data_IF_703368678836
#
_entry.id   IF_703368678836
#
_cell.length_a   1.000
_cell.length_b   1.000
_cell.length_c   1.000
_cell.angle_alpha   90.00
_cell.angle_beta   90.00
_cell.angle_gamma   90.00
#
_symmetry.space_group_name_H-M   'P 1'
#
loop_
_entity.id
_entity.type
_entity.pdbx_description
1 polymer ?
#
# COMPACT_ATOMS: atom_id res chain seq x y z
N UNK A 1 72.63 39.58 -38.64
CA UNK A 1 72.10 37.95 -38.54
C UNK A 1 71.01 37.94 -38.92
N UNK A 2 70.54 37.33 -39.71
CA UNK A 2 69.97 36.10 -40.30
C UNK A 2 67.94 36.70 -40.35
N UNK A 3 67.89 37.20 -41.58
CA UNK A 3 66.54 36.32 -42.12
C UNK A 3 65.11 36.74 -42.02
N UNK A 4 64.68 37.84 -42.67
CA UNK A 4 64.05 37.45 -43.89
C UNK A 4 62.24 37.07 -43.80
N UNK A 5 61.06 37.86 -44.37
CA UNK A 5 59.97 37.90 -44.61
C UNK A 5 59.21 37.02 -44.91
N UNK A 6 57.79 37.28 -44.70
CA UNK A 6 56.50 37.62 -45.75
C UNK A 6 55.91 36.34 -45.33
N UNK A 7 54.11 36.43 -45.10
CA UNK A 7 53.40 37.59 -45.60
C UNK A 7 51.83 37.08 -45.39
N UNK A 8 50.74 37.47 -45.72
CA UNK A 8 49.06 37.51 -45.94
C UNK A 8 48.46 36.52 -45.42
N UNK A 9 47.63 37.01 -44.67
CA UNK A 9 45.90 36.57 -45.01
C UNK A 9 45.74 35.35 -44.40
N UNK A 10 44.41 35.84 -43.76
CA UNK A 10 42.89 34.82 -44.04
C UNK A 10 42.52 35.29 -42.59
N UNK A 11 40.78 35.83 -43.21
CA UNK A 11 39.88 36.15 -42.14
C UNK A 11 39.32 34.47 -41.92
N UNK A 12 38.44 34.17 -41.07
CA UNK A 12 37.50 33.33 -40.85
C UNK A 12 36.53 33.36 -39.30
N UNK A 13 35.40 34.47 -40.21
CA UNK A 13 34.16 34.62 -39.66
C UNK A 13 33.92 34.01 -37.85
N UNK A 14 33.99 35.30 -37.17
CA UNK A 14 32.78 35.81 -35.93
C UNK A 14 31.66 34.55 -36.51
N UNK A 15 31.18 33.53 -35.91
CA UNK A 15 29.89 32.61 -36.25
C UNK A 15 29.78 31.60 -35.17
N UNK A 16 28.83 31.70 -34.34
CA UNK A 16 28.22 30.31 -33.93
C UNK A 16 29.12 29.30 -32.65
N UNK A 17 28.69 29.65 -31.95
CA UNK A 17 28.80 28.11 -30.91
C UNK A 17 27.38 28.03 -30.18
N UNK A 18 26.73 27.80 -31.43
CA UNK A 18 25.30 27.52 -30.85
C UNK A 18 25.71 25.69 -29.84
N UNK A 19 24.90 26.68 -28.83
CA UNK A 19 24.72 25.02 -27.83
C UNK A 19 23.79 24.50 -28.31
N UNK A 20 24.55 23.04 -28.92
CA UNK A 20 23.73 22.19 -29.11
C UNK A 20 22.82 21.54 -28.51
N UNK A 21 21.47 22.16 -28.19
CA UNK A 21 20.46 21.64 -27.47
C UNK A 21 20.13 20.22 -28.15
N UNK A 22 20.69 19.04 -27.97
CA UNK A 22 20.32 17.77 -28.26
C UNK A 22 18.82 17.38 -27.50
N UNK A 23 17.98 17.92 -28.62
CA UNK A 23 16.50 17.31 -28.67
C UNK A 23 16.83 15.76 -28.50
N UNK A 24 16.76 14.96 -27.39
CA UNK A 24 16.68 13.78 -27.54
C UNK A 24 15.46 13.45 -27.61
N UNK A 25 14.50 12.60 -29.00
CA UNK A 25 13.33 12.48 -29.09
C UNK A 25 12.94 10.82 -28.42
N UNK A 26 13.69 10.61 -27.35
CA UNK A 26 13.88 9.46 -26.88
C UNK A 26 12.73 9.52 -25.49
N UNK A 27 11.95 8.30 -25.61
CA UNK A 27 10.91 8.55 -24.25
C UNK A 27 11.47 8.81 -22.77
N UNK A 28 11.24 9.03 -21.91
CA UNK A 28 11.64 8.67 -20.63
C UNK A 28 11.43 7.15 -20.52
N UNK A 29 12.52 6.66 -19.72
CA UNK A 29 12.55 5.48 -19.41
C UNK A 29 12.25 5.79 -17.87
N UNK A 30 11.24 4.54 -17.41
CA UNK A 30 11.32 4.78 -15.51
C UNK A 30 11.24 3.34 -15.83
N UNK A 31 11.85 2.66 -14.22
CA UNK A 31 11.95 1.49 -14.26
C UNK A 31 11.33 1.24 -12.43
N UNK A 32 9.88 0.52 -13.10
CA UNK A 32 9.17 0.21 -11.09
C UNK A 32 9.53 -1.22 -10.76
N UNK A 33 9.71 -1.67 -9.78
CA UNK A 33 9.60 -2.41 -8.93
C UNK A 33 8.70 -2.86 -8.05
N UNK A 34 7.26 -3.41 -8.08
CA UNK A 34 6.68 -4.41 -7.12
C UNK A 34 6.74 -5.20 -6.78
N UNK A 35 6.60 -6.06 -5.91
CA UNK A 35 6.75 -7.56 -5.37
C UNK A 35 5.02 -7.89 -4.70
N UNK A 36 4.40 -7.19 -4.52
CA UNK A 36 3.32 -7.67 -3.61
C UNK A 36 2.08 -7.15 -4.82
N UNK A 37 0.64 -7.54 -4.22
CA UNK A 37 -0.68 -6.94 -5.04
C UNK A 37 -1.08 -5.54 -4.41
N UNK A 38 -0.55 -5.09 -3.38
CA UNK A 38 -0.76 -3.84 -2.96
C UNK A 38 0.31 -2.95 -3.24
N UNK A 39 1.52 -3.23 -3.49
CA UNK A 39 2.37 -2.40 -4.52
C UNK A 39 1.62 -2.20 -6.10
N UNK A 40 1.50 -3.16 -6.72
CA UNK A 40 0.94 -3.12 -8.01
C UNK A 40 0.07 -2.68 -7.67
N UNK A 41 -0.95 -1.90 -7.03
CA UNK A 41 -2.54 -1.24 -7.51
C UNK A 41 -1.80 0.18 -6.90
N UNK A 42 -0.05 0.47 -5.85
CA UNK A 42 0.22 1.80 -5.76
C UNK A 42 1.15 2.20 -7.28
N UNK A 43 1.59 0.86 -7.53
CA UNK A 43 2.62 1.44 -8.87
C UNK A 43 1.64 1.68 -10.07
N UNK A 44 0.04 1.07 -10.42
CA UNK A 44 -1.12 0.97 -11.58
C UNK A 44 -1.26 3.04 -11.04
N UNK A 45 -1.62 2.93 -9.92
CA UNK A 45 -1.85 4.55 -9.65
C UNK A 45 -0.57 5.39 -9.70
N UNK A 46 0.63 4.86 -9.88
CA UNK A 46 1.89 6.12 -9.68
C UNK A 46 2.28 6.39 -11.56
N UNK A 47 1.81 5.27 -12.35
CA UNK A 47 1.97 5.27 -13.62
C UNK A 47 0.65 6.17 -14.35
N UNK A 48 -0.07 5.48 -13.94
CA UNK A 48 -1.37 6.87 -14.76
C UNK A 48 -0.99 8.28 -14.26
N UNK A 49 -0.98 8.12 -12.78
CA UNK A 49 -0.58 9.42 -12.33
C UNK A 49 0.48 10.77 -13.14
N UNK A 50 1.72 9.76 -13.85
CA UNK A 50 2.86 10.61 -14.32
C UNK A 50 2.49 10.44 -15.59
N UNK A 51 2.03 9.82 -16.28
CA UNK A 51 1.42 9.89 -17.67
C UNK A 51 0.82 11.22 -17.80
N UNK A 52 -0.15 11.38 -16.86
CA UNK A 52 -1.21 12.48 -17.13
C UNK A 52 -0.25 14.24 -16.67
N UNK A 53 0.80 14.07 -15.59
CA UNK A 53 1.15 15.19 -15.65
C UNK A 53 2.42 15.51 -16.02
N UNK A 54 3.28 14.18 -17.06
CA UNK A 54 4.72 14.55 -17.73
C UNK A 54 4.42 15.42 -18.75
N UNK A 55 3.40 15.19 -19.32
CA UNK A 55 3.55 15.96 -20.94
C UNK A 55 4.09 14.95 -22.06
N UNK A 56 4.80 14.55 -21.85
CA UNK A 56 5.61 13.68 -22.98
C UNK A 56 5.60 12.22 -22.68
N UNK A 57 6.38 11.85 -23.87
CA UNK A 57 6.24 10.02 -23.98
C UNK A 57 6.90 9.38 -22.86
N UNK A 58 6.40 8.51 -22.23
CA UNK A 58 7.30 7.75 -20.48
C UNK A 58 6.93 6.09 -21.27
N UNK A 59 8.13 5.76 -21.24
CA UNK A 59 7.86 4.25 -21.17
C UNK A 59 8.62 3.04 -20.16
N UNK A 60 7.29 2.56 -19.49
CA UNK A 60 7.59 1.95 -18.07
C UNK A 60 8.09 0.46 -18.70
N UNK A 61 9.36 -0.08 -17.54
CA UNK A 61 9.78 -1.28 -17.90
C UNK A 61 9.94 -1.78 -16.28
N UNK A 62 9.78 -3.22 -15.61
CA UNK A 62 10.09 -3.85 -14.67
C UNK A 62 9.27 -5.10 -14.13
N UNK A 63 9.15 -4.60 -12.64
CA UNK A 63 8.19 -5.80 -11.95
C UNK A 63 6.80 -5.20 -11.65
N UNK A 64 5.88 -5.78 -12.06
CA UNK A 64 4.48 -5.51 -11.51
C UNK A 64 3.28 -6.43 -11.83
N UNK A 65 2.51 -6.02 -11.29
CA UNK A 65 1.02 -7.42 -11.32
C UNK A 65 0.31 -6.25 -12.82
N UNK A 66 -1.10 -6.86 -12.90
CA UNK A 66 -2.08 -6.65 -13.70
C UNK A 66 -2.70 -4.82 -13.13
N UNK A 67 -2.59 -4.34 -12.04
CA UNK A 67 -2.51 -2.86 -12.14
C UNK A 67 -1.90 -2.27 -13.01
N UNK A 68 -0.30 -2.40 -12.63
CA UNK A 68 0.66 -1.64 -13.62
C UNK A 68 0.83 -2.42 -14.94
N UNK A 69 0.70 -3.42 -15.38
CA UNK A 69 0.15 -3.71 -16.99
C UNK A 69 -0.92 -3.11 -17.45
N UNK A 70 -2.47 -3.17 -16.89
CA UNK A 70 -3.09 -2.36 -17.68
C UNK A 70 -2.51 -0.90 -18.00
N UNK A 71 -1.85 -0.19 -17.31
CA UNK A 71 -1.33 1.17 -17.05
C UNK A 71 0.24 1.10 -18.07
N UNK A 72 0.46 -0.10 -18.99
CA UNK A 72 1.54 0.19 -20.37
C UNK A 72 2.93 -0.58 -19.50
N UNK A 73 2.68 -1.14 -18.45
CA UNK A 73 3.93 -2.09 -18.17
C UNK A 73 4.23 -3.16 -19.32
N UNK A 74 4.79 -3.08 -20.15
CA UNK A 74 4.90 -3.68 -21.93
C UNK A 74 5.02 -5.22 -21.30
N UNK A 75 5.53 -5.96 -20.74
CA UNK A 75 6.05 -7.19 -19.59
C UNK A 75 6.69 -7.41 -18.49
N UNK A 76 6.36 -7.83 -17.44
CA UNK A 76 6.83 -7.78 -16.06
C UNK A 76 7.81 -8.68 -16.65
N UNK A 77 9.42 -8.41 -16.02
CA UNK A 77 10.49 -9.58 -15.93
C UNK A 77 10.49 -10.63 -15.42
N UNK A 78 9.26 -11.01 -14.72
CA UNK A 78 8.89 -12.13 -14.13
C UNK A 78 7.54 -12.01 -13.22
N UNK A 79 6.89 -12.96 -12.60
CA UNK A 79 5.52 -13.27 -12.23
C UNK A 79 6.39 -12.18 -10.41
N UNK A 80 5.20 -11.19 -10.16
CA UNK A 80 5.77 -10.09 -9.04
C UNK A 80 5.65 -11.33 -7.47
N UNK A 81 4.54 -12.50 -7.65
CA UNK A 81 4.15 -13.19 -6.96
C UNK A 81 5.81 -14.24 -6.69
N UNK A 82 6.45 -14.05 -7.48
CA UNK A 82 8.18 -15.06 -6.65
C UNK A 82 8.73 -14.13 -5.63
N UNK A 83 8.40 -12.45 -5.78
CA UNK A 83 9.21 -11.63 -4.52
C UNK A 83 8.07 -11.77 -3.60
N UNK A 84 7.11 -12.32 -3.42
CA UNK A 84 6.39 -12.62 -2.42
C UNK A 84 6.66 -13.92 -1.23
N UNK A 85 7.38 -13.07 -0.78
CA UNK A 85 7.71 -14.31 0.60
C UNK A 85 7.46 -14.38 1.85
N UNK A 86 7.04 -15.68 2.26
CA UNK A 86 5.80 -15.62 3.61
C UNK A 86 6.71 -16.11 4.73
N UNK A 87 6.71 -15.11 5.69
CA UNK A 87 7.00 -15.38 6.74
C UNK A 87 8.87 -15.68 6.86
N UNK A 88 9.03 -15.20 7.91
CA UNK A 88 10.45 -15.23 8.59
C UNK A 88 11.44 -16.70 8.54
N UNK A 89 10.28 -17.74 8.76
CA UNK A 89 10.95 -18.99 8.15
C UNK A 89 11.25 -19.84 6.70
N UNK A 90 9.81 -19.73 6.01
CA UNK A 90 9.75 -19.85 4.71
C UNK A 90 10.87 -19.06 3.93
N UNK A 91 11.42 -17.97 4.29
CA UNK A 91 12.41 -16.49 3.48
C UNK A 91 13.43 -17.96 2.81
N UNK A 92 13.96 -18.63 4.37
CA UNK A 92 15.44 -19.40 3.97
C UNK A 92 15.89 -20.35 2.65
N UNK A 93 14.88 -21.45 2.43
CA UNK A 93 14.99 -22.32 1.23
C UNK A 93 14.68 -21.18 -0.28
N UNK A 94 13.82 -19.74 0.04
CA UNK A 94 13.89 -18.93 -1.38
C UNK A 94 14.52 -18.00 -1.76
N UNK A 95 16.11 -17.99 -0.43
CA UNK A 95 16.79 -17.04 -0.89
C UNK A 95 17.43 -16.96 -2.08
N UNK A 96 18.11 -18.55 -2.69
CA UNK A 96 18.75 -18.10 -4.01
C UNK A 96 17.89 -17.74 -5.12
N UNK A 97 16.53 -18.19 -5.29
CA UNK A 97 15.40 -17.77 -5.81
C UNK A 97 15.19 -16.06 -6.02
N UNK A 98 15.06 -15.64 -4.32
CA UNK A 98 15.68 -14.02 -4.72
C UNK A 98 17.04 -13.27 -4.86
N UNK A 99 17.79 -14.07 -4.79
CA UNK A 99 19.05 -13.78 -5.42
C UNK A 99 19.21 -13.82 -6.64
N UNK A 100 18.77 -14.90 -7.39
CA UNK A 100 18.71 -14.69 -8.73
C UNK A 100 17.69 -13.77 -9.66
N UNK A 101 16.40 -13.74 -8.59
CA UNK A 101 15.74 -12.56 -9.33
C UNK A 101 16.32 -10.83 -9.10
N UNK A 102 17.21 -11.12 -7.72
CA UNK A 102 17.97 -9.47 -7.61
C UNK A 102 19.25 -9.54 -8.77
N UNK A 103 19.89 -10.54 -9.22
CA UNK A 103 20.54 -10.43 -10.36
C UNK A 103 19.61 -10.33 -11.92
N UNK A 104 18.71 -11.04 -11.95
CA UNK A 104 18.11 -10.18 -13.24
C UNK A 104 17.55 -9.10 -13.32
N UNK A 105 16.99 -8.84 -12.03
CA UNK A 105 16.43 -7.29 -12.34
C UNK A 105 17.39 -6.21 -12.48
N UNK A 106 19.12 -6.25 -11.52
CA UNK A 106 20.07 -5.68 -11.60
C UNK A 106 20.48 -5.71 -13.51
N UNK A 107 20.46 -6.89 -14.17
CA UNK A 107 20.43 -6.91 -15.38
C UNK A 107 19.77 -6.04 -16.24
N UNK A 108 18.04 -6.21 -15.57
CA UNK A 108 17.14 -5.70 -16.80
C UNK A 108 17.51 -3.96 -16.28
N UNK A 109 17.69 -3.63 -15.42
CA UNK A 109 18.09 -1.83 -14.78
C UNK A 109 19.29 -1.53 -16.06
N UNK A 110 20.21 -2.33 -16.49
CA UNK A 110 21.35 -1.84 -16.74
C UNK A 110 21.12 -1.67 -18.26
N UNK A 111 20.67 -2.77 -18.92
CA UNK A 111 19.72 -2.77 -20.10
C UNK A 111 19.05 -1.64 -20.97
N UNK A 112 17.99 -1.36 -19.39
CA UNK A 112 17.12 -0.71 -20.08
C UNK A 112 17.78 1.17 -19.93
N UNK A 113 18.62 1.13 -19.05
CA UNK A 113 19.47 2.41 -18.80
C UNK A 113 18.10 3.91 -17.99
N UNK A 114 17.35 3.55 -17.65
CA UNK A 114 16.61 4.08 -16.82
C UNK A 114 16.91 5.72 -16.36
N UNK A 115 15.85 6.37 -16.43
CA UNK A 115 16.17 7.82 -16.00
C UNK A 115 15.98 7.85 -14.65
N UNK A 116 14.91 6.87 -13.66
CA UNK A 116 14.84 6.65 -12.33
C UNK A 116 14.25 5.18 -12.29
N UNK A 117 14.48 4.68 -11.09
CA UNK A 117 14.26 3.04 -11.03
C UNK A 117 13.53 3.48 -9.47
N UNK A 118 12.46 3.09 -9.49
CA UNK A 118 11.14 3.08 -7.95
C UNK A 118 11.22 1.68 -7.67
N UNK A 119 12.06 1.27 -6.30
CA UNK A 119 11.02 0.14 -6.02
C UNK A 119 9.92 0.63 -5.28
N UNK A 120 8.35 -0.30 -5.19
CA UNK A 120 7.08 -0.12 -4.67
C UNK A 120 7.09 -0.96 -3.92
N UNK A 121 6.72 -0.27 -2.68
CA UNK A 121 6.69 -1.22 -1.12
C UNK A 121 7.88 -2.40 -0.92
N UNK A 122 7.44 -3.50 -0.71
CA UNK A 122 8.40 -4.69 -0.73
C UNK A 122 9.65 -4.60 -0.20
N UNK A 123 10.17 -3.76 0.66
CA UNK A 123 11.10 -2.81 1.53
C UNK A 123 12.34 -3.96 1.33
N UNK A 124 12.12 -5.27 2.05
CA UNK A 124 12.97 -6.38 1.40
C UNK A 124 13.71 -6.73 0.02
N UNK A 125 13.34 -6.70 -0.94
CA UNK A 125 13.84 -7.22 -1.72
C UNK A 125 14.26 -5.61 -2.60
N UNK A 126 13.48 -4.36 -2.34
CA UNK A 126 13.75 -3.41 -2.92
C UNK A 126 14.85 -2.44 -2.31
N UNK A 127 14.59 -2.63 -1.23
CA UNK A 127 16.24 -1.68 -0.57
C UNK A 127 17.42 -2.36 -0.76
N UNK A 128 17.49 -3.51 -0.92
CA UNK A 128 18.75 -4.36 -1.43
C UNK A 128 19.17 -4.13 -2.88
N UNK A 129 18.05 -4.24 -3.93
CA UNK A 129 18.19 -4.02 -5.11
C UNK A 129 18.90 -2.36 -5.35
N UNK A 130 17.83 -1.63 -4.60
CA UNK A 130 18.56 -0.15 -5.00
C UNK A 130 20.30 -0.09 -4.16
N UNK A 131 20.51 -0.41 -2.83
CA UNK A 131 21.57 -0.70 -2.54
C UNK A 131 22.68 -0.97 -3.12
N UNK A 132 22.30 -1.58 -4.03
CA UNK A 132 23.12 -2.64 -4.92
C UNK A 132 23.36 -1.82 -6.08
N UNK A 133 22.29 -1.01 -6.69
CA UNK A 133 22.69 0.10 -7.62
C UNK A 133 23.37 1.09 -7.09
N UNK A 134 23.30 1.80 -6.22
CA UNK A 134 23.82 2.04 -5.29
C UNK A 134 25.12 2.47 -5.45
N UNK A 135 26.09 1.01 -4.40
CA UNK A 135 27.01 0.99 -4.80
C UNK A 135 27.97 0.32 -6.00
N UNK A 136 27.17 0.15 -7.22
CA UNK A 136 27.92 0.16 -8.53
C UNK A 136 27.92 1.56 -9.26
N UNK A 137 26.97 2.54 -8.72
CA UNK A 137 27.28 3.83 -9.52
C UNK A 137 28.46 4.11 -8.44
N UNK A 138 28.82 4.42 -7.62
CA UNK A 138 29.78 4.99 -6.46
C UNK A 138 30.75 4.18 -7.02
N UNK A 139 30.78 3.04 -7.35
CA UNK A 139 32.22 2.44 -8.19
C UNK A 139 32.17 2.91 -9.72
N UNK A 140 31.62 3.40 -10.50
CA UNK A 140 31.15 3.34 -11.44
C UNK A 140 31.61 4.80 -11.88
N UNK A 141 31.56 5.75 -10.52
CA UNK A 141 31.92 7.45 -10.73
C UNK A 141 33.28 7.72 -11.10
N UNK A 142 34.29 6.29 -10.29
CA UNK A 142 35.22 6.30 -10.50
C UNK A 142 35.83 6.32 -11.51
N UNK A 143 35.24 5.67 -12.65
CA UNK A 143 35.27 5.26 -14.11
C UNK A 143 35.08 6.11 -15.14
N UNK A 144 34.50 6.93 -14.86
CA UNK A 144 33.90 7.98 -15.96
C UNK A 144 32.33 7.40 -16.81
N UNK A 145 31.23 6.68 -16.09
CA UNK A 145 30.44 5.79 -16.92
C UNK A 145 29.42 6.58 -17.05
N UNK A 146 28.20 6.62 -17.63
CA UNK A 146 27.12 7.40 -17.78
C UNK A 146 26.10 7.69 -16.63
N UNK A 147 25.54 8.23 -16.79
CA UNK A 147 24.31 8.71 -15.41
C UNK A 147 23.90 7.87 -14.97
N UNK A 148 23.71 7.75 -13.84
CA UNK A 148 23.25 6.34 -12.97
C UNK A 148 21.84 7.00 -12.98
N UNK A 149 20.72 5.82 -12.21
CA UNK A 149 19.31 6.19 -12.39
C UNK A 149 19.41 7.11 -10.88
N UNK A 150 18.10 7.71 -10.69
CA UNK A 150 18.06 8.34 -9.79
C UNK A 150 17.13 7.10 -9.06
N UNK A 151 17.38 6.95 -7.89
CA UNK A 151 16.99 5.44 -6.98
C UNK A 151 16.16 5.99 -6.20
N UNK A 152 14.69 5.35 -6.26
CA UNK A 152 14.00 5.91 -5.49
C UNK A 152 12.90 4.93 -4.34
N UNK A 153 12.80 4.72 -3.52
CA UNK A 153 12.01 3.90 -3.02
C UNK A 153 10.52 4.57 -1.96
N UNK A 154 9.50 4.44 -3.02
CA UNK A 154 7.93 4.42 -2.54
C UNK A 154 7.11 3.64 -1.72
N UNK A 155 7.05 4.32 -0.44
CA UNK A 155 6.40 3.04 0.53
C UNK A 155 7.81 3.53 1.45
N UNK A 156 8.43 4.00 2.23
CA UNK A 156 8.92 3.92 3.27
C UNK A 156 9.14 2.98 4.33
N UNK A 157 10.34 2.05 5.11
CA UNK A 157 10.37 1.19 5.86
C UNK A 157 9.80 2.12 7.24
N UNK A 158 9.10 1.19 7.98
CA UNK A 158 7.91 1.34 9.29
C UNK A 158 9.50 1.62 10.00
N UNK A 159 10.29 1.90 10.17
CA UNK A 159 11.91 2.80 11.22
C UNK A 159 11.37 2.87 12.38
N UNK A 160 10.23 3.96 12.98
CA UNK A 160 9.23 4.59 13.62
C UNK A 160 8.41 2.95 14.66
N UNK A 161 8.38 2.13 14.13
CA UNK A 161 7.75 0.92 14.42
C UNK A 161 8.89 0.17 15.90
N UNK A 162 9.76 0.57 15.98
CA UNK A 162 11.18 -0.02 16.77
C UNK A 162 12.16 1.30 17.24
N UNK A 163 12.52 0.41 18.78
CA UNK A 163 13.18 1.16 19.73
C UNK A 163 14.28 2.31 19.06
N UNK A 164 14.75 1.59 18.12
CA UNK A 164 16.23 2.20 17.53
C UNK A 164 15.50 3.04 15.67
N UNK A 165 14.89 3.71 16.07
CA UNK A 165 14.22 4.48 14.38
C UNK A 165 15.19 5.52 14.10
N UNK A 166 16.01 5.92 14.72
CA UNK A 166 16.94 6.66 13.63
C UNK A 166 17.84 6.17 13.63
N UNK A 167 18.79 4.84 14.49
CA UNK A 167 19.69 4.00 13.20
C UNK A 167 19.06 3.21 12.49
N UNK A 168 17.47 2.66 12.33
CA UNK A 168 17.23 2.19 11.42
C UNK A 168 16.81 3.12 10.27
N UNK A 169 16.22 4.12 10.29
CA UNK A 169 16.28 5.22 9.00
C UNK A 169 17.68 5.71 8.68
N UNK A 170 18.96 5.77 9.41
CA UNK A 170 20.33 6.01 8.85
C UNK A 170 20.63 4.82 7.78
N UNK A 171 19.95 3.64 8.14
CA UNK A 171 20.42 2.06 7.36
C UNK A 171 20.30 2.62 5.87
N UNK A 172 19.61 3.51 5.46
CA UNK A 172 19.25 4.04 4.21
C UNK A 172 20.33 5.06 3.33
N UNK A 173 20.93 5.20 4.79
CA UNK A 173 21.58 6.65 3.94
C UNK A 173 22.42 6.34 2.77
N UNK A 174 22.70 6.95 1.83
CA UNK A 174 23.47 6.67 0.16
C UNK A 174 23.17 5.20 -0.41
N UNK A 175 21.78 4.74 0.27
CA UNK A 175 21.17 3.66 -0.82
C UNK A 175 19.80 4.45 -1.83
N UNK A 176 19.25 5.43 -0.84
CA UNK A 176 18.32 5.95 -1.88
C UNK A 176 18.60 7.19 -2.24
N UNK A 177 18.23 7.92 -3.54
CA UNK A 177 18.21 9.49 -3.48
C UNK A 177 17.20 10.29 -3.09
N UNK A 178 16.05 9.18 -3.22
CA UNK A 178 14.54 10.07 -2.26
C UNK A 178 13.49 9.01 -1.95
N UNK A 179 13.24 9.19 -0.69
CA UNK A 179 12.08 8.05 -0.21
C UNK A 179 10.79 8.90 0.10
N UNK A 180 9.54 8.18 -1.02
CA UNK A 180 8.11 8.65 -1.11
C UNK A 180 7.61 8.14 0.65
N UNK A 181 7.22 9.05 1.64
CA UNK A 181 6.80 8.51 2.78
C UNK A 181 5.47 8.34 2.77
N UNK A 182 5.03 7.69 3.33
CA UNK A 182 3.36 8.07 3.17
C UNK A 182 2.29 8.50 4.84
N UNK A 183 3.24 8.36 6.13
CA UNK A 183 2.94 8.60 7.33
C UNK A 183 3.80 10.73 7.27
N UNK A 184 2.56 11.12 7.69
CA UNK A 184 3.06 12.62 8.23
C UNK A 184 4.81 12.89 8.45
N UNK A 185 4.92 12.22 9.79
CA UNK A 185 5.70 12.02 10.59
C UNK A 185 7.28 11.37 9.83
N UNK A 186 7.01 10.61 9.07
CA UNK A 186 7.81 9.71 8.60
C UNK A 186 9.29 10.66 7.78
N UNK A 187 8.59 11.40 6.93
CA UNK A 187 9.65 12.47 6.30
C UNK A 187 10.49 13.23 7.53
N UNK A 188 10.12 13.72 8.73
CA UNK A 188 10.62 14.30 9.59
C UNK A 188 11.91 13.71 9.83
N UNK A 189 11.24 12.25 10.25
CA UNK A 189 12.31 11.29 10.58
C UNK A 189 13.24 10.56 9.83
N UNK A 190 13.05 10.49 8.94
CA UNK A 190 14.36 9.91 7.57
C UNK A 190 14.68 11.31 7.24
N UNK A 191 14.96 12.29 6.94
CA UNK A 191 15.36 13.94 6.88
C UNK A 191 16.09 14.25 8.15
N UNK A 192 15.56 13.66 9.70
CA UNK A 192 16.72 14.11 10.36
C UNK A 192 17.83 12.99 10.79
N UNK A 193 17.56 11.77 10.18
CA UNK A 193 18.39 10.59 10.10
C UNK A 193 19.37 10.61 8.36
N UNK A 194 19.11 12.06 7.85
CA UNK A 194 20.22 12.27 6.37
C UNK A 194 19.66 11.66 5.46
N UNK A 195 18.54 10.92 5.49
CA UNK A 195 17.53 10.38 3.97
C UNK A 195 16.87 11.73 3.16
N UNK A 196 17.11 11.58 2.39
CA UNK A 196 15.96 12.38 1.75
C UNK A 196 14.58 11.73 1.52
N UNK A 197 13.75 12.68 1.86
CA UNK A 197 12.45 12.03 2.30
C UNK A 197 11.03 13.17 1.72
N UNK A 198 10.01 12.44 0.86
CA UNK A 198 9.06 13.57 0.64
C UNK A 198 7.88 12.75 1.16
N UNK A 199 7.20 13.21 1.86
CA UNK A 199 5.67 13.12 1.82
C UNK A 199 4.63 13.17 1.08
N UNK A 200 3.98 12.04 0.54
CA UNK A 200 3.23 11.87 -0.58
C UNK A 200 2.01 11.91 -0.37
N UNK A 201 1.49 11.45 1.07
CA UNK A 201 0.12 11.58 1.41
C UNK A 201 0.39 9.83 1.06
N UNK A 202 -0.95 9.69 1.93
CA UNK A 202 -1.51 8.13 1.55
C UNK A 202 -2.21 7.39 1.05
N UNK A 203 -1.65 6.38 -0.07
CA UNK A 203 -2.56 5.52 -1.24
C UNK A 203 -3.96 5.05 -1.24
N UNK A 204 -4.50 5.12 0.67
CA UNK A 204 -5.47 4.67 1.14
C UNK A 204 -6.73 5.52 0.76
N UNK A 205 -6.49 6.96 0.42
CA UNK A 205 -7.02 7.95 0.54
C UNK A 205 -7.53 7.97 -1.12
N UNK A 206 -6.61 7.68 -1.77
CA UNK A 206 -7.14 7.85 -3.49
C UNK A 206 -8.16 7.31 -4.11
N UNK A 207 -8.51 6.34 -3.26
CA UNK A 207 -9.81 5.69 -3.63
C UNK A 207 -11.65 6.67 -3.11
N UNK A 208 -11.12 7.59 -1.96
CA UNK A 208 -11.82 8.80 -1.45
C UNK A 208 -11.91 10.07 -2.52
N UNK A 209 -12.68 10.80 -2.63
CA UNK A 209 -12.92 11.68 -3.43
C UNK A 209 -11.53 12.91 -3.06
N UNK A 210 -11.19 13.94 -3.16
CA UNK A 210 -10.57 15.06 -2.71
C UNK A 210 -11.45 15.84 -2.27
N UNK A 211 -11.29 15.97 -0.69
CA UNK A 211 -11.86 16.27 -0.01
C UNK A 211 -12.57 15.76 1.41
N UNK A 212 -11.78 13.91 1.24
CA UNK A 212 -12.19 12.73 2.34
C UNK A 212 -13.17 12.67 3.16
N UNK A 213 -14.42 12.97 1.10
CA UNK A 213 -15.31 12.28 1.40
C UNK A 213 -15.66 11.24 0.51
N UNK A 214 -16.32 9.83 0.70
CA UNK A 214 -16.52 9.07 -0.62
C UNK A 214 -17.21 9.85 -1.57
N UNK A 215 -16.52 9.62 -2.71
CA UNK A 215 -17.42 10.12 -3.89
C UNK A 215 -19.09 9.87 -3.72
N UNK A 216 -20.10 10.25 -4.48
CA UNK A 216 -21.31 10.58 -4.62
C UNK A 216 -22.00 11.27 -3.13
N UNK A 217 -23.32 11.60 -3.06
CA UNK A 217 -24.24 11.99 -2.14
C UNK A 217 -24.60 10.71 -1.24
N UNK A 218 -24.91 11.35 0.22
CA UNK A 218 -25.37 9.98 0.76
C UNK A 218 -26.13 9.19 0.54
N UNK A 219 -27.45 9.73 -0.33
CA UNK A 219 -28.48 8.92 -0.86
C UNK A 219 -27.75 8.09 -2.05
N UNK A 220 -27.06 8.72 -2.64
CA UNK A 220 -26.01 8.14 -3.63
C UNK A 220 -25.58 6.50 -3.18
N UNK A 221 -24.93 6.61 -1.99
CA UNK A 221 -24.17 5.48 -0.91
C UNK A 221 -24.53 4.63 -0.59
N UNK A 222 -26.16 5.08 -0.37
CA UNK A 222 -27.20 4.46 0.79
C UNK A 222 -27.82 3.36 -0.89
N UNK A 223 -28.29 3.96 -1.95
CA UNK A 223 -28.24 3.11 -3.46
C UNK A 223 -27.42 2.52 -3.70
N UNK A 224 -25.85 2.88 -3.58
CA UNK A 224 -24.89 1.36 -3.94
C UNK A 224 -24.70 0.21 -3.11
N UNK A 225 -24.89 0.75 -1.52
CA UNK A 225 -25.01 -0.26 -0.56
C UNK A 225 -26.43 -1.31 -1.00
N UNK A 226 -27.55 -0.73 -0.71
CA UNK A 226 -28.80 -1.39 -1.04
C UNK A 226 -28.52 -2.37 -2.53
N UNK A 227 -27.64 -2.30 -3.68
CA UNK A 227 -27.84 -2.66 -4.76
C UNK A 227 -26.93 -3.38 -4.56
N UNK A 228 -25.56 -3.42 -4.25
CA UNK A 228 -24.85 -4.40 -3.28
C UNK A 228 -25.63 -5.57 -2.40
N UNK A 229 -26.27 -5.12 -1.49
CA UNK A 229 -26.56 -6.01 -0.66
C UNK A 229 -27.70 -7.04 -1.70
N UNK A 230 -28.47 -6.50 -2.70
CA UNK A 230 -29.37 -7.38 -3.50
C UNK A 230 -28.23 -7.82 -4.41
N UNK A 231 -27.03 -7.63 -4.77
CA UNK A 231 -26.10 -8.50 -5.91
C UNK A 231 -25.72 -9.98 -4.93
N UNK A 232 -25.23 -9.64 -3.82
CA UNK A 232 -24.62 -10.73 -2.76
C UNK A 232 -25.90 -11.11 -1.82
N UNK A 233 -27.04 -10.93 -2.10
CA UNK A 233 -28.07 -11.93 -1.91
C UNK A 233 -28.53 -12.12 -0.35
N UNK A 234 -27.83 -10.47 -0.01
CA UNK A 234 -27.83 -10.00 1.83
C UNK A 234 -29.30 -9.96 2.33
N UNK A 235 -29.81 -10.09 3.25
CA UNK A 235 -31.29 -9.76 3.90
C UNK A 235 -31.12 -8.43 4.13
N UNK A 236 -32.18 -7.46 3.72
CA UNK A 236 -32.65 -5.78 4.24
C UNK A 236 -32.87 -5.77 5.59
N UNK A 237 -32.84 -6.83 6.36
CA UNK A 237 -33.04 -6.23 7.75
C UNK A 237 -31.37 -7.06 8.30
N UNK A 238 -30.37 -7.66 7.71
CA UNK A 238 -28.97 -8.17 8.60
C UNK A 238 -28.85 -7.18 8.62
N UNK A 239 -27.91 -7.43 9.57
CA UNK A 239 -26.49 -6.73 10.21
C UNK A 239 -25.47 -7.36 9.57
N UNK A 240 -24.72 -6.66 8.82
CA UNK A 240 -23.66 -6.98 7.77
C UNK A 240 -22.22 -7.09 8.52
N UNK A 241 -21.53 -8.03 9.00
CA UNK A 241 -20.33 -8.13 9.64
C UNK A 241 -19.23 -8.56 8.74
N UNK A 242 -18.30 -7.18 8.27
CA UNK A 242 -17.10 -7.31 7.07
C UNK A 242 -16.17 -7.85 7.98
N UNK A 243 -15.50 -8.69 7.05
CA UNK A 243 -14.00 -9.42 7.79
C UNK A 243 -13.15 -9.21 6.50
N UNK A 244 -12.13 -8.63 6.84
CA UNK A 244 -11.23 -8.62 6.40
C UNK A 244 -9.50 -9.24 7.22
N UNK A 245 -9.53 -10.85 6.22
CA UNK A 245 -8.33 -11.35 6.88
C UNK A 245 -6.95 -10.68 6.70
N UNK A 246 -7.09 -9.81 5.64
CA UNK A 246 -5.52 -9.71 5.25
C UNK A 246 -5.00 -9.70 3.57
N UNK A 247 -4.10 -9.31 3.43
CA UNK A 247 -4.21 -9.12 1.46
C UNK A 247 -3.21 -10.37 1.48
N UNK A 248 -2.24 -11.09 2.12
CA UNK A 248 -1.50 -11.80 2.22
C UNK A 248 -1.46 -13.77 2.36
N UNK A 249 -0.93 -14.64 1.81
CA UNK A 249 -1.58 -15.68 1.94
C UNK A 249 -1.50 -16.22 3.80
N UNK A 250 -0.61 -15.83 3.91
CA UNK A 250 -0.19 -15.94 5.40
C UNK A 250 -1.19 -15.41 6.44
N UNK A 251 -1.12 -14.15 6.19
CA UNK A 251 -2.06 -13.36 7.22
C UNK A 251 -4.14 -14.01 7.01
N UNK A 252 -4.09 -14.10 5.61
CA UNK A 252 -5.43 -14.83 5.18
C UNK A 252 -5.63 -16.06 5.92
N UNK A 253 -4.73 -17.34 5.81
CA UNK A 253 -4.34 -18.58 6.89
C UNK A 253 -4.55 -18.48 7.97
N UNK A 254 -3.80 -17.39 9.00
CA UNK A 254 -3.93 -16.79 10.14
C UNK A 254 -4.88 -16.73 10.87
N UNK A 255 -5.52 -15.56 9.93
CA UNK A 255 -6.76 -14.71 10.45
C UNK A 255 -8.23 -15.21 10.28
N UNK A 256 -8.31 -15.59 8.81
CA UNK A 256 -9.72 -15.86 8.27
C UNK A 256 -10.57 -16.76 8.77
N UNK A 257 -9.62 -18.31 9.61
CA UNK A 257 -10.58 -19.34 10.61
C UNK A 257 -10.71 -18.46 12.33
N UNK A 258 -10.40 -17.81 12.53
CA UNK A 258 -10.29 -17.13 13.75
C UNK A 258 -11.47 -15.85 13.64
N UNK A 259 -11.64 -15.07 12.80
CA UNK A 259 -12.42 -14.05 12.52
C UNK A 259 -13.71 -14.76 12.41
N UNK A 260 -14.21 -15.81 11.22
CA UNK A 260 -15.50 -16.39 11.02
C UNK A 260 -15.37 -17.77 12.17
N UNK A 261 -14.97 -17.58 13.15
CA UNK A 261 -15.32 -18.75 14.62
C UNK A 261 -15.71 -17.55 15.38
N UNK A 262 -14.80 -16.08 15.27
CA UNK A 262 -15.40 -15.24 16.27
C UNK A 262 -17.28 -14.40 15.47
N UNK A 263 -17.50 -14.52 14.50
CA UNK A 263 -18.76 -14.12 14.05
C UNK A 263 -19.25 -15.09 14.43
N UNK A 264 -18.98 -16.31 14.25
CA UNK A 264 -19.83 -17.42 14.54
C UNK A 264 -20.47 -18.07 15.91
N UNK A 265 -19.36 -17.54 17.04
CA UNK A 265 -19.91 -17.64 18.16
C UNK A 265 -20.86 -16.36 18.69
N UNK A 266 -20.39 -15.50 17.76
CA UNK A 266 -21.75 -14.17 18.10
C UNK A 266 -22.56 -14.60 17.50
N UNK A 267 -23.11 -15.04 16.24
CA UNK A 267 -24.34 -15.24 15.45
C UNK A 267 -24.98 -16.14 16.87
N UNK A 268 -24.90 -17.08 17.34
CA UNK A 268 -24.29 -18.45 18.57
C UNK A 268 -25.23 -17.62 19.73
N UNK A 269 -24.54 -16.99 20.41
CA UNK A 269 -24.93 -16.11 21.57
C UNK A 269 -25.87 -14.85 20.93
N UNK A 270 -26.20 -14.60 19.54
CA UNK A 270 -27.43 -13.75 19.98
C UNK A 270 -28.74 -14.86 19.49
N UNK A 271 -28.54 -16.02 19.01
CA UNK A 271 -29.78 -17.07 18.37
C UNK A 271 -30.37 -17.50 20.22
N UNK A 272 -29.44 -17.68 21.24
CA UNK A 272 -29.19 -17.54 22.22
C UNK A 272 -29.88 -16.68 23.31
N UNK A 273 -29.61 -15.37 23.09
CA UNK A 273 -30.35 -14.43 23.44
C UNK A 273 -29.35 -13.49 24.71
N UNK A 274 -28.18 -14.05 24.54
CA UNK A 274 -27.24 -14.32 25.45
C UNK A 274 -26.18 -12.76 24.76
N UNK A 275 -26.34 -12.67 23.55
CA UNK A 275 -25.84 -10.65 23.05
C UNK A 275 -26.54 -10.00 23.11
N UNK A 276 -25.72 -8.38 23.49
CA UNK A 276 -26.08 -7.14 23.75
C UNK A 276 -26.93 -7.18 22.27
N UNK A 277 -26.75 -7.33 20.93
CA UNK A 277 -27.59 -7.30 19.40
C UNK A 277 -28.75 -8.23 19.69
N UNK A 278 -28.87 -9.04 20.65
CA UNK A 278 -30.27 -10.10 20.62
C UNK A 278 -31.52 -8.54 20.48
N UNK A 279 -31.58 -8.26 20.95
CA UNK A 279 -33.04 -7.28 20.79
C UNK A 279 -33.08 -6.63 19.31
N UNK A 280 -31.98 -6.81 18.24
CA UNK A 280 -32.23 -6.88 16.68
C UNK A 280 -32.40 -8.06 16.52
N UNK A 281 -33.70 -8.01 15.57
CA UNK A 281 -34.81 -9.21 14.74
C UNK A 281 -34.33 -9.69 13.82
N UNK A 282 -33.30 -8.72 13.01
CA UNK A 282 -32.41 -9.56 11.94
C UNK A 282 -31.13 -10.78 11.98
N UNK A 283 -31.23 -11.34 11.42
CA UNK A 283 -29.55 -12.53 11.01
C UNK A 283 -27.99 -11.16 11.14
N UNK A 284 -27.28 -11.72 11.52
CA UNK A 284 -26.19 -11.53 10.90
C UNK A 284 -25.81 -12.49 10.16
N UNK A 285 -25.04 -11.53 8.63
CA UNK A 285 -24.63 -12.16 7.46
C UNK A 285 -23.08 -11.94 7.51
N UNK A 286 -22.20 -12.38 6.58
CA UNK A 286 -20.71 -12.27 7.07
C UNK A 286 -21.01 -11.57 5.43
N UNK A 287 -19.66 -10.39 5.19
CA UNK A 287 -19.33 -10.62 3.70
C UNK A 287 -17.44 -10.31 4.40
N UNK A 288 -16.44 -11.16 3.06
CA UNK A 288 -15.66 -11.53 3.28
C UNK A 288 -14.53 -10.80 1.72
N UNK A 289 -14.49 -9.58 1.65
CA UNK A 289 -13.57 -9.12 0.76
C UNK A 289 -12.76 -9.36 0.28
N UNK A 290 -12.22 -10.68 -0.91
CA UNK A 290 -11.17 -11.04 -1.10
C UNK A 290 -9.75 -10.13 -1.81
N UNK A 291 -8.56 -10.00 -1.39
CA UNK A 291 -7.56 -9.66 -2.10
C UNK A 291 -7.28 -9.93 -3.54
N UNK A 292 -6.87 -9.46 -4.36
CA UNK A 292 -6.28 -9.69 -5.67
C UNK A 292 -5.65 -11.23 -5.80
N UNK A 293 -6.08 -11.81 -6.27
CA UNK A 293 -5.94 -13.41 -6.24
C UNK A 293 -5.63 -14.30 -5.36
N UNK A 294 -6.44 -13.29 -3.84
CA UNK A 294 -6.80 -14.85 -2.81
C UNK A 294 -8.19 -15.27 -3.07
N UNK A 295 -9.01 -14.96 -3.84
CA UNK A 295 -10.10 -15.65 -3.62
C UNK A 295 -10.18 -16.80 -3.28
N UNK A 296 -9.59 -18.00 -3.99
CA UNK A 296 -9.99 -19.19 -4.24
C UNK A 296 -9.35 -19.38 -2.27
N UNK A 297 -8.23 -19.16 -2.10
CA UNK A 297 -7.59 -19.43 -1.12
C UNK A 297 -8.66 -19.22 0.36
N UNK A 298 -9.57 -17.73 0.17
CA UNK A 298 -10.58 -17.20 1.18
C UNK A 298 -11.67 -18.50 1.13
N UNK A 299 -12.06 -18.69 -0.66
CA UNK A 299 -13.48 -19.80 -0.33
C UNK A 299 -12.72 -20.93 0.39
N UNK A 300 -11.90 -21.72 0.10
CA UNK A 300 -11.40 -23.00 0.72
C UNK A 300 -11.51 -22.78 2.36
N UNK A 301 -10.66 -21.49 2.37
CA UNK A 301 -11.24 -21.27 3.94
C UNK A 301 -12.10 -21.56 5.00
N UNK A 302 -13.16 -20.05 4.26
CA UNK A 302 -14.24 -20.47 4.15
C UNK A 302 -15.42 -21.73 4.28
N UNK A 303 -15.08 -22.29 3.00
CA UNK A 303 -15.47 -23.96 3.32
C UNK A 303 -15.53 -24.49 4.10
N UNK A 304 -14.11 -24.91 4.58
CA UNK A 304 -13.42 -25.56 5.57
C UNK A 304 -13.82 -25.12 6.80
N UNK A 305 -13.81 -24.09 7.43
CA UNK A 305 -13.98 -23.59 8.42
C UNK A 305 -15.59 -23.42 8.61
N UNK A 306 -16.37 -23.78 8.03
CA UNK A 306 -17.91 -23.81 8.06
C UNK A 306 -18.55 -25.06 8.18
N UNK A 307 -17.42 -25.71 7.08
CA UNK A 307 -18.07 -26.99 7.03
C UNK A 307 -17.76 -28.20 7.88
N UNK A 308 -16.99 -27.86 8.74
CA UNK A 308 -16.40 -28.49 10.33
C UNK A 308 -17.57 -28.50 11.57
N UNK A 309 -18.79 -27.45 10.96
CA UNK A 309 -20.02 -27.65 11.77
C UNK A 309 -21.14 -28.70 11.64
N UNK A 310 -20.74 -29.41 10.48
CA UNK A 310 -22.20 -30.35 10.57
C UNK A 310 -23.18 -29.88 10.23
N UNK A 311 -24.24 -30.33 9.21
CA UNK A 311 -25.46 -29.97 8.88
C UNK A 311 -26.96 -29.71 10.01
N UNK A 312 -25.97 -29.25 11.20
CA UNK A 312 -26.95 -28.82 12.33
C UNK A 312 -27.01 -27.49 12.23
N UNK A 313 -28.14 -27.09 11.31
CA UNK A 313 -28.61 -25.61 11.04
C UNK A 313 -28.28 -24.48 11.94
N UNK A 314 -27.75 -23.58 11.54
CA UNK A 314 -28.21 -21.81 11.39
C UNK A 314 -26.34 -21.57 12.05
N UNK A 315 -25.62 -21.86 11.15
CA UNK A 315 -24.21 -20.63 10.39
C UNK A 315 -25.18 -19.39 10.13
N UNK A 316 -23.81 -18.24 10.38
CA UNK A 316 -23.90 -17.01 9.76
C UNK A 316 -23.41 -17.31 8.51
N UNK A 317 -24.15 -17.02 7.76
CA UNK A 317 -24.52 -17.05 5.76
C UNK A 317 -23.19 -16.02 5.69
N UNK A 318 -22.06 -16.44 4.75
CA UNK A 318 -20.59 -15.53 4.44
C UNK A 318 -20.73 -15.94 3.08
N UNK A 319 -20.64 -14.30 2.49
CA UNK A 319 -20.40 -14.40 0.66
C UNK A 319 -19.02 -13.67 0.67
N UNK A 320 -18.48 -14.79 -0.30
CA UNK A 320 -16.89 -13.89 -0.71
C UNK A 320 -16.81 -13.11 -1.77
N UNK A 321 -16.61 -11.92 -1.98
CA UNK A 321 -16.46 -10.70 -2.98
C UNK A 321 -15.43 -10.54 -3.71
N UNK A 322 -15.40 -9.81 -4.83
CA UNK A 322 -13.85 -9.93 -5.15
C UNK A 322 -13.47 -8.49 -4.60
N UNK A 323 -12.31 -7.79 -5.06
CA UNK A 323 -11.24 -6.81 -5.05
C UNK A 323 -12.16 -5.74 -5.36
N UNK A 324 -13.17 -5.96 -6.44
CA UNK A 324 -14.19 -4.83 -6.65
C UNK A 324 -14.83 -4.29 -6.28
N UNK A 325 -15.39 -5.21 -5.74
CA UNK A 325 -16.56 -4.96 -4.86
C UNK A 325 -16.35 -4.36 -3.37
N UNK A 326 -15.66 -4.34 -3.15
CA UNK A 326 -14.76 -3.98 -1.46
C UNK A 326 -15.63 -2.80 -0.98
N UNK A 327 -15.69 -1.95 -2.10
CA UNK A 327 -16.09 -0.17 -1.33
C UNK A 327 -17.15 -0.28 -1.09
N UNK A 328 -18.75 -1.39 -2.17
CA UNK A 328 -19.61 -1.03 -2.10
C UNK A 328 -20.02 -2.51 -0.92
N UNK A 329 -19.01 -3.34 -0.44
CA UNK A 329 -18.82 -3.82 1.08
C UNK A 329 -18.80 -3.46 2.13
N UNK A 330 -17.82 -2.11 2.31
CA UNK A 330 -18.09 -1.21 3.38
C UNK A 330 -18.84 -0.24 3.56
N UNK A 331 -19.90 0.17 2.54
CA UNK A 331 -20.91 0.88 2.04
C UNK A 331 -22.18 0.15 2.84
N UNK A 332 -21.88 -1.24 2.56
CA UNK A 332 -23.21 -2.30 2.93
C UNK A 332 -22.77 -2.70 4.51
N UNK A 333 -21.42 -2.40 5.21
CA UNK A 333 -21.50 -3.01 6.61
C UNK A 333 -21.60 -2.00 7.56
N UNK A 334 -22.00 -2.84 8.94
CA UNK A 334 -22.36 -2.03 9.85
C UNK A 334 -21.27 -2.25 10.80
N UNK A 335 -20.65 -3.56 10.66
CA UNK A 335 -19.57 -2.96 11.48
C UNK A 335 -18.12 -4.24 10.68
N UNK A 336 -17.02 -3.32 10.89
CA UNK A 336 -15.70 -4.50 10.24
C UNK A 336 -14.75 -4.89 11.18
N UNK A 337 -14.18 -6.55 10.72
CA UNK A 337 -13.34 -7.07 12.14
C UNK A 337 -12.49 -6.86 10.82
N UNK A 338 -11.11 -6.13 10.77
CA UNK A 338 -10.08 -6.25 9.91
C UNK A 338 -8.63 -6.16 10.15
N UNK A 339 -7.81 -7.11 9.54
CA UNK A 339 -6.58 -7.16 9.74
C UNK A 339 -5.92 -5.77 9.92
N UNK A 340 -4.83 -5.88 10.99
CA UNK A 340 -4.46 -4.38 11.25
C UNK A 340 -3.48 -4.11 10.17
N UNK A 341 -3.65 -2.98 9.29
CA UNK A 341 -2.77 -1.99 8.36
C UNK A 341 -3.51 -1.22 7.58
N UNK A 342 -3.02 -1.00 6.26
CA UNK A 342 -3.45 0.02 5.42
C UNK A 342 -5.26 0.08 5.36
N UNK A 343 -6.00 -1.32 5.39
CA UNK A 343 -7.25 -1.28 5.32
C UNK A 343 -7.99 -0.31 6.66
N UNK A 344 -7.28 -0.31 7.65
CA UNK A 344 -8.09 0.22 8.43
C UNK A 344 -8.42 1.88 8.37
N UNK A 345 -7.19 2.27 7.59
CA UNK A 345 -7.44 3.36 6.92
C UNK A 345 -8.51 3.85 5.90
N UNK A 346 -8.65 2.82 4.87
CA UNK A 346 -9.66 2.40 3.99
C UNK A 346 -11.20 2.46 4.79
N UNK A 347 -11.42 1.85 5.90
CA UNK A 347 -12.52 1.94 6.51
C UNK A 347 -12.78 3.14 7.53
N UNK A 348 -11.98 3.89 8.10
CA UNK A 348 -11.82 4.82 8.77
C UNK A 348 -12.59 6.29 7.43
N UNK A 349 -11.94 5.97 6.25
CA UNK A 349 -12.38 6.92 5.15
C UNK A 349 -13.75 6.36 4.77
N UNK A 350 -14.40 5.28 4.90
CA UNK A 350 -15.40 5.33 4.34
C UNK A 350 -16.74 5.20 5.58
N UNK A 351 -16.37 4.96 6.95
CA UNK A 351 -16.93 6.07 8.11
C UNK A 351 -17.50 4.43 8.73
N UNK A 352 -16.46 3.25 8.29
CA UNK A 352 -17.42 2.24 9.02
C UNK A 352 -16.64 1.88 10.44
N UNK A 353 -18.08 1.77 10.93
CA UNK A 353 -17.20 1.29 12.63
C UNK A 353 -16.38 0.09 12.93
N UNK A 354 -14.98 -0.25 13.12
CA UNK A 354 -13.77 -1.13 12.72
C UNK A 354 -13.47 -1.61 14.21
N UNK A 355 -13.07 -2.62 14.51
CA UNK A 355 -11.82 -2.77 15.06
C UNK A 355 -10.92 -3.80 14.64
N UNK A 356 -9.58 -3.63 14.82
CA UNK A 356 -8.07 -4.10 14.86
C UNK A 356 -8.09 -4.77 15.20
N UNK A 357 -7.38 -6.54 14.34
CA UNK A 357 -6.87 -7.01 14.78
C UNK A 357 -5.93 -7.91 14.14
N UNK A 358 -5.17 -8.78 15.09
CA UNK A 358 -4.25 -8.97 14.10
C UNK A 358 -3.41 -10.28 15.10
N UNK A 359 -3.10 -11.10 14.47
CA UNK A 359 -2.48 -13.20 14.95
C UNK A 359 -1.17 -13.66 14.63
N UNK A 360 -0.19 -14.16 15.40
CA UNK A 360 0.47 -14.38 14.75
C UNK A 360 0.92 -15.73 15.41
N UNK A 361 1.89 -16.40 14.44
CA UNK A 361 2.32 -17.78 15.24
C UNK A 361 3.28 -17.65 16.52
N UNK A 362 2.96 -18.41 17.62
CA UNK A 362 3.38 -18.07 18.40
C UNK A 362 4.73 -18.20 18.97
N UNK A 363 5.78 -18.72 18.09
CA UNK A 363 7.06 -17.93 18.33
C UNK A 363 7.34 -16.46 17.77
N UNK A 364 6.69 -15.97 16.49
CA UNK A 364 6.80 -14.43 16.02
C UNK A 364 6.02 -13.67 17.22
N UNK A 365 5.03 -14.03 17.64
CA UNK A 365 4.38 -13.47 18.97
C UNK A 365 5.42 -13.17 20.20
N UNK A 366 6.15 -14.17 20.37
CA UNK A 366 7.11 -14.46 21.41
C UNK A 366 8.54 -13.23 21.38
N UNK A 367 8.87 -13.63 19.72
CA UNK A 367 9.60 -12.02 19.68
C UNK A 367 9.26 -10.73 19.57
N UNK A 368 8.12 -10.50 19.00
CA UNK A 368 7.51 -9.27 19.03
C UNK A 368 7.09 -8.53 20.42
N UNK A 369 6.63 -9.46 21.55
CA UNK A 369 6.32 -9.19 22.87
C UNK A 369 7.68 -8.70 23.36
N UNK A 370 8.94 -9.21 23.00
CA UNK A 370 9.87 -9.04 23.92
C UNK A 370 10.66 -7.94 23.33
N UNK A 371 10.37 -7.43 21.98
CA UNK A 371 11.29 -6.32 21.13
C UNK A 371 10.34 -5.75 21.10
N UNK A 372 9.21 -5.49 20.50
CA UNK A 372 8.40 -4.40 19.91
C UNK A 372 7.28 -3.58 20.63
N UNK A 373 6.50 -5.13 21.47
CA UNK A 373 5.46 -4.13 22.30
C UNK A 373 5.83 -3.59 23.46
N UNK A 374 7.41 -3.66 23.91
CA UNK A 374 7.69 -1.97 24.78
C UNK A 374 7.34 -0.92 24.17
N UNK A 375 7.80 -0.67 22.56
CA UNK A 375 7.83 0.35 22.18
C UNK A 375 6.70 0.92 21.43
N UNK A 376 5.95 -0.46 20.94
CA UNK A 376 4.45 -0.29 19.98
C UNK A 376 3.19 -0.08 20.99
N UNK A 377 3.10 1.06 21.35
CA UNK A 377 2.04 1.49 22.50
C UNK A 377 0.47 1.09 21.40
N UNK A 378 1.07 0.90 19.83
CA UNK A 378 -0.39 1.05 19.15
C UNK A 378 0.38 0.61 17.68
N UNK A 379 -1.28 -0.25 17.41
CA UNK A 379 -0.55 -1.28 16.13
C UNK A 379 -1.27 -0.63 14.86
N UNK A 380 -2.47 -0.37 15.34
CA UNK A 380 -3.37 0.37 13.80
C UNK A 380 -3.28 1.65 13.64
N UNK A 381 -2.69 1.84 12.23
CA UNK A 381 -2.63 3.34 11.24
C UNK A 381 -3.26 4.40 12.24
N UNK A 382 -4.71 4.27 12.53
CA UNK A 382 -5.01 5.03 12.87
C UNK A 382 -5.11 5.83 14.71
N UNK A 383 -4.60 5.02 15.20
CA UNK A 383 -4.00 4.78 16.67
C UNK A 383 -2.68 5.27 16.63
N UNK A 384 -1.84 5.15 15.55
CA UNK A 384 -0.49 5.65 16.12
C UNK A 384 -0.90 6.97 15.41
N UNK A 385 -1.55 7.66 14.32
CA UNK A 385 -1.90 8.89 14.00
C UNK A 385 -2.30 9.81 15.15
N UNK A 386 -2.73 9.27 15.76
CA UNK A 386 -3.19 10.05 17.41
C UNK A 386 -3.09 10.05 17.89
N UNK A 387 -2.01 9.50 18.28
CA UNK A 387 -1.14 9.06 19.49
C UNK A 387 -2.22 8.71 20.81
N UNK A 388 -3.00 7.90 20.21
CA UNK A 388 -3.98 7.71 21.12
C UNK A 388 -4.91 6.73 20.94
N UNK A 389 -5.58 5.47 21.71
CA UNK A 389 -6.85 4.53 21.40
C UNK A 389 -8.22 5.23 20.94
N UNK A 390 -8.15 5.20 19.54
CA UNK A 390 -9.67 5.60 19.17
C UNK A 390 -10.26 4.35 18.56
N UNK A 391 -9.06 3.16 18.14
CA UNK A 391 -10.18 2.08 17.69
C UNK A 391 -9.72 0.73 18.57
N UNK A 392 -10.69 0.13 19.00
CA UNK A 392 -10.34 -1.45 19.53
C UNK A 392 -8.78 -2.06 18.78
N UNK A 393 -8.04 -2.71 19.60
CA UNK A 393 -7.06 -3.36 18.68
C UNK A 393 -7.04 -4.59 19.80
N UNK A 394 -7.38 -5.68 19.12
CA UNK A 394 -7.43 -6.76 19.34
C UNK A 394 -6.03 -7.63 19.00
N UNK A 395 -4.83 -8.09 19.46
CA UNK A 395 -3.40 -8.05 19.62
C UNK A 395 -3.04 -9.66 19.82
N UNK A 396 -2.18 -9.84 19.03
CA UNK A 396 -1.43 -11.33 19.64
C UNK A 396 -2.43 -12.23 20.46
N UNK A 397 -2.20 -12.61 21.66
CA UNK A 397 -3.22 -13.10 22.16
C UNK A 397 -4.16 -12.62 22.91
N UNK A 398 -4.58 -11.71 22.84
CA UNK A 398 -5.94 -10.80 22.83
C UNK A 398 -6.96 -11.33 21.22
N UNK A 399 -6.78 -11.14 20.32
CA UNK A 399 -7.02 -12.04 18.91
C UNK A 399 -7.70 -13.67 19.10
N UNK A 400 -8.70 -13.25 20.00
CA UNK A 400 -9.48 -15.02 19.99
C UNK A 400 -10.50 -14.82 19.96
N UNK A 401 -11.50 -15.75 19.15
CA UNK A 401 -12.82 -15.85 18.65
C UNK A 401 -13.79 -15.49 19.75
N UNK A 402 -13.50 -15.61 20.80
CA UNK A 402 -14.32 -15.01 21.73
C UNK A 402 -14.06 -13.58 22.08
N UNK A 403 -13.04 -12.57 21.87
CA UNK A 403 -12.93 -11.42 22.38
C UNK A 403 -13.58 -10.77 20.77
N UNK A 404 -13.26 -11.16 19.80
CA UNK A 404 -13.89 -10.90 18.35
C UNK A 404 -15.25 -10.70 18.14
N UNK A 405 -15.84 -11.93 19.01
CA UNK A 405 -17.35 -11.73 19.09
C UNK A 405 -18.23 -10.91 20.47
N UNK A 406 -17.28 -10.53 21.02
CA UNK A 406 -17.63 -9.63 22.21
C UNK A 406 -17.89 -8.02 21.72
N UNK A 407 -16.39 -7.68 21.00
CA UNK A 407 -16.41 -6.38 20.79
C UNK A 407 -17.32 -6.28 19.23
N UNK A 408 -17.17 -7.19 18.74
CA UNK A 408 -18.41 -7.12 17.20
C UNK A 408 -20.08 -7.13 17.73
N UNK A 409 -19.92 -7.93 19.10
CA UNK A 409 -21.33 -7.45 19.50
C UNK A 409 -21.70 -6.40 20.30
N UNK A 410 -20.97 -5.43 20.82
CA UNK A 410 -20.35 -4.32 21.43
C UNK A 410 -21.26 -3.42 20.44
N UNK A 411 -20.32 -3.74 19.02
CA UNK A 411 -20.27 -2.15 18.19
C UNK A 411 -22.09 -2.48 17.70
N UNK A 412 -22.45 -3.89 17.13
CA UNK A 412 -23.83 -3.62 16.61
C UNK A 412 -24.88 -3.91 17.34
N UNK A 413 -24.71 -3.88 18.81
CA UNK A 413 -26.09 -3.69 19.38
C UNK A 413 -25.93 -1.70 19.82
N UNK A 414 -24.69 -0.79 19.53
CA UNK A 414 -24.96 0.63 19.65
C UNK A 414 -24.67 0.97 18.49
N UNK A 415 -25.02 1.14 17.16
CA UNK A 415 -24.75 1.50 16.09
C UNK A 415 -24.83 3.43 15.94
N UNK A 416 -25.34 3.62 17.16
CA UNK A 416 -24.90 5.27 17.07
C UNK A 416 -24.08 5.72 17.52
N UNK A 417 -23.75 4.77 18.53
CA UNK A 417 -21.98 5.18 19.22
C UNK A 417 -21.05 4.45 18.21
N UNK A 418 -20.79 3.21 17.80
CA UNK A 418 -20.54 3.01 16.83
C UNK A 418 -19.79 3.98 15.56
N UNK A 419 -21.17 4.57 15.36
CA UNK A 419 -20.92 5.43 14.14
C UNK A 419 -19.98 6.89 14.75
N UNK A 420 -20.20 7.41 15.65
CA UNK A 420 -19.63 7.98 16.54
C UNK A 420 -18.33 8.22 16.23
N UNK A 421 -17.59 6.57 16.61
CA UNK A 421 -16.34 6.50 16.45
C UNK A 421 -15.77 6.38 15.87
N UNK A 422 -16.16 5.97 14.17
CA UNK A 422 -15.98 6.33 12.66
C UNK A 422 -15.70 7.86 12.75
N UNK A 423 -16.85 8.47 12.60
CA UNK A 423 -16.47 10.05 12.42
C UNK A 423 -15.34 10.11 13.69
N UNK A 424 -15.17 10.07 14.45
CA UNK A 424 -13.96 10.73 15.00
C UNK A 424 -12.95 10.48 14.51
N UNK A 425 -12.95 8.84 14.03
CA UNK A 425 -11.45 8.50 14.01
C UNK A 425 -11.31 9.04 12.54
N UNK A 426 -12.21 8.93 11.64
CA UNK A 426 -12.07 10.14 10.32
C UNK A 426 -11.54 11.61 10.42
N UNK A 427 -12.08 12.25 11.23
CA UNK A 427 -12.38 13.64 11.33
C UNK A 427 -10.53 13.65 11.29
N UNK A 428 -10.35 13.36 12.66
CA UNK A 428 -8.60 13.12 13.16
C UNK A 428 -7.70 12.64 12.60
N UNK A 429 -7.86 11.61 11.77
CA UNK A 429 -6.66 10.64 10.79
C UNK A 429 -6.62 11.06 9.79
N UNK A 430 -7.74 11.54 8.78
CA UNK A 430 -7.32 11.29 7.33
C UNK A 430 -7.07 12.82 7.34
N UNK A 431 -7.18 13.73 7.65
CA UNK A 431 -6.64 15.15 7.55
C UNK A 431 -5.13 15.13 7.31
N UNK A 432 -4.41 14.66 8.15
CA UNK A 432 -2.81 14.21 8.24
C UNK A 432 -2.35 13.55 6.98
N UNK A 433 -3.48 12.71 6.40
CA UNK A 433 -2.48 11.66 5.15
C UNK A 433 -2.86 12.09 4.15
N UNK A 434 -3.35 13.44 3.98
CA UNK A 434 -3.55 14.40 2.60
C UNK A 434 -2.14 14.76 2.02
N UNK A 435 -1.75 14.96 0.85
CA UNK A 435 -0.22 15.48 0.33
C UNK A 435 -1.49 16.93 0.14
N UNK A 436 -0.60 17.64 0.15
CA UNK A 436 -0.71 19.43 -0.32
C UNK A 436 0.06 19.78 -1.31
N UNK A 437 -0.95 20.15 -2.47
CA UNK A 437 0.00 20.80 -3.75
C UNK A 437 0.18 21.79 -3.78
N UNK A 438 1.34 22.96 -4.46
CA UNK A 438 2.18 24.20 -4.52
C UNK A 438 1.30 25.18 -4.50
N UNK A 439 -0.12 24.97 -4.00
CA UNK A 439 -1.18 25.91 -3.61
C UNK A 439 -2.16 25.97 -2.40
N UNK A 440 -1.42 24.70 -1.66
CA UNK A 440 -2.13 24.16 -0.28
C UNK A 440 -3.40 23.79 -0.84
N UNK A 441 -3.80 23.24 -1.83
CA UNK A 441 -4.90 22.20 -2.11
C UNK A 441 -4.84 21.00 -1.72
N UNK A 442 -5.74 20.59 -1.10
CA UNK A 442 -5.24 18.22 -1.06
C UNK A 442 -5.13 18.25 -2.42
N UNK A 443 -4.36 17.18 -2.72
CA UNK A 443 -3.88 16.12 -3.93
C UNK A 443 -3.81 14.70 -3.50
N UNK A 444 -4.03 14.15 -4.24
CA UNK A 444 -4.04 12.43 -4.55
C UNK A 444 -2.56 12.47 -4.33
N UNK A 445 -2.64 10.87 -3.42
CA UNK A 445 -1.01 10.46 -3.20
C UNK A 445 -0.27 9.99 -4.41
N UNK A 446 -1.08 9.42 -5.37
CA UNK A 446 -0.29 8.91 -6.50
C UNK A 446 0.03 9.93 -7.16
N UNK A 447 -0.79 11.55 -7.49
CA UNK A 447 -0.14 12.67 -8.03
C UNK A 447 0.82 13.37 -7.15
N UNK A 448 0.85 13.38 -6.36
CA UNK A 448 2.01 13.88 -5.06
C UNK A 448 3.57 12.92 -5.18
N UNK A 449 3.45 12.18 -5.67
CA UNK A 449 4.35 10.77 -6.13
C UNK A 449 4.85 10.65 -7.21
N UNK A 450 3.84 11.37 -8.43
CA UNK A 450 4.57 11.51 -9.82
C UNK A 450 5.14 13.11 -9.77
N UNK A 451 4.60 13.56 -9.00
CA UNK A 451 5.32 15.05 -9.44
C UNK A 451 6.95 15.15 -8.69
N UNK A 452 6.84 14.30 -7.19
CA UNK A 452 8.39 14.23 -6.97
C UNK A 452 9.17 13.61 -7.40
N UNK A 453 8.60 12.43 -8.80
CA UNK A 453 9.43 11.83 -9.37
C UNK A 453 9.70 12.53 -10.64
N UNK A 454 8.99 13.45 -11.71
CA UNK A 454 8.84 14.63 -12.46
C UNK A 454 10.47 15.13 -12.75
N UNK A 455 10.57 15.61 -11.49
CA UNK A 455 12.52 16.25 -11.15
C UNK A 455 13.54 15.58 -11.46
N UNK A 456 13.11 14.79 -11.60
CA UNK A 456 14.05 13.48 -12.23
C UNK A 456 14.03 13.00 -13.33
N UNK A 457 12.90 13.52 -14.38
CA UNK A 457 12.86 13.10 -15.71
C UNK A 457 13.55 14.15 -16.43
N UNK A 458 13.37 13.70 -17.80
CA UNK A 458 14.17 15.10 -18.73
C UNK A 458 13.06 16.01 -19.13
N UNK A 459 13.38 17.40 -19.54
CA UNK A 459 11.97 17.95 -19.63
C UNK A 459 10.83 17.35 -20.78
N UNK A 460 10.07 17.27 -20.83
CA UNK A 460 8.81 16.71 -21.81
C UNK A 460 8.79 17.91 -22.42
N UNK A 461 9.38 17.55 -23.78
CA UNK A 461 9.17 18.24 -25.17
C UNK A 461 7.97 18.78 -25.47
N UNK A 462 7.04 19.33 -25.31
CA UNK A 462 6.06 19.46 -26.19
C UNK A 462 6.09 20.09 -27.54
N UNK A 463 5.49 18.70 -28.24
CA UNK A 463 5.08 19.35 -29.93
C UNK A 463 3.94 20.57 -29.60
N UNK A 464 4.75 21.35 -29.57
CA UNK A 464 3.88 22.95 -30.55
C UNK A 464 3.37 22.59 -31.56
N UNK A 465 2.35 21.88 -31.98
CA UNK A 465 1.70 21.44 -33.50
C UNK A 465 1.61 22.81 -34.03
#
# INVERSE_FOLDING_TARGET
>A
MRRCAAANLRLRSLQGRHLSSRSSTSPAVVFLVAGEASGDVIGGRLMRALRNEYGGAIHFEGVGGDSMRAEGLASSLFPMSELSVAGFAEVLPSLPRIAARLLQTQRAVRRAQPHVVVGIDSKGFNLRLLRSLAHRRAAAGRNGIPAAPVLVQYVGPSAWAFGDADARAARLRGGVDELLVLLPFEEALFRRAGVPATFVGHPALDDVAIGGEPPGTAAERAAEATAFRREVGLSPCAQVLCLLPGSRAQEVRAMLPLLLRGAERLAERRRRGEALSSRWAGPIELVVPAAPGMRGEVDRIVLETLAARGTAGGGARCSVVGSGSRRAAFGAADVAIAACGTINLELAATGVPQVAVYSTSWLTGFVIRRLLRPVLRHASLPNILAGRTLLTELLFEDCTPCRIAEEADFLLARPSLARAEAAQIRQLVLPSLRAVGDGGEPQLASRAAARALLRHLPEAQTCTL
#
